data_IF_442997959624
#
_entry.id   IF_442997959624
#
_cell.length_a   1.000
_cell.length_b   1.000
_cell.length_c   1.000
_cell.angle_alpha   90.00
_cell.angle_beta   90.00
_cell.angle_gamma   90.00
#
_symmetry.space_group_name_H-M   'P 1'
#
loop_
_entity.id
_entity.type
_entity.pdbx_description
1 polymer ?
#
# COMPACT_ATOMS: atom_id res chain seq x y z
N UNK A 1 19.58 48.38 -5.93
CA UNK A 1 20.83 47.79 -5.46
C UNK A 1 20.96 46.22 -6.15
N UNK A 2 21.85 46.29 -7.16
CA UNK A 2 21.90 45.28 -7.55
C UNK A 2 22.76 44.05 -6.75
N UNK A 3 22.26 42.75 -6.62
CA UNK A 3 23.08 41.70 -6.23
C UNK A 3 23.24 40.57 -6.84
N UNK A 4 24.58 40.01 -7.65
CA UNK A 4 25.23 39.65 -8.29
C UNK A 4 25.48 37.47 -8.09
N UNK A 5 24.91 36.99 -9.00
CA UNK A 5 24.99 35.54 -8.82
C UNK A 5 26.79 35.74 -8.71
N UNK A 6 26.83 34.33 -7.95
CA UNK A 6 27.79 33.56 -8.24
C UNK A 6 27.79 31.77 -8.59
N UNK A 7 28.30 31.82 -9.89
CA UNK A 7 29.04 30.40 -10.29
C UNK A 7 29.71 30.22 -10.22
N UNK A 8 30.16 28.79 -9.33
CA UNK A 8 31.49 27.56 -9.35
C UNK A 8 31.13 26.24 -9.96
N UNK A 9 30.74 26.12 -11.00
CA UNK A 9 32.52 25.54 -11.73
C UNK A 9 32.74 24.24 -11.04
N UNK A 10 31.91 23.38 -11.54
CA UNK A 10 32.15 22.25 -12.51
C UNK A 10 33.89 21.55 -12.37
N UNK A 11 34.32 20.72 -11.75
CA UNK A 11 35.31 20.08 -12.00
C UNK A 11 35.73 18.42 -12.13
N UNK A 12 35.50 18.29 -13.04
CA UNK A 12 36.18 16.38 -13.48
C UNK A 12 37.31 16.14 -12.55
N UNK A 13 37.17 14.94 -12.65
CA UNK A 13 38.89 13.76 -12.77
C UNK A 13 38.08 12.55 -12.48
N UNK A 14 38.76 11.93 -13.94
CA UNK A 14 38.61 10.28 -14.00
C UNK A 14 40.21 9.80 -13.75
N UNK A 15 40.19 9.04 -13.66
CA UNK A 15 41.24 8.06 -13.38
C UNK A 15 41.22 6.87 -13.19
N UNK A 16 40.76 5.26 -13.22
CA UNK A 16 41.86 4.96 -14.43
C UNK A 16 42.57 4.08 -13.10
N UNK A 17 42.65 2.74 -13.60
CA UNK A 17 43.83 1.72 -14.06
C UNK A 17 43.11 0.51 -12.82
N UNK A 18 43.23 -0.67 -13.39
CA UNK A 18 43.81 -1.51 -14.53
C UNK A 18 44.33 -2.46 -13.74
N UNK A 19 43.37 -3.77 -13.30
CA UNK A 19 44.62 -5.20 -13.72
C UNK A 19 45.28 -5.74 -12.91
N UNK A 20 44.99 -6.78 -12.61
CA UNK A 20 45.93 -8.32 -12.83
C UNK A 20 45.16 -9.74 -12.94
N UNK A 21 44.91 -10.38 -13.72
CA UNK A 21 44.43 -11.50 -13.81
C UNK A 21 46.10 -12.24 -13.67
N UNK A 22 45.61 -13.38 -13.03
CA UNK A 22 46.89 -14.66 -12.79
C UNK A 22 46.13 -15.71 -12.20
N UNK A 23 45.55 -16.48 -12.69
CA UNK A 23 46.12 -18.15 -13.29
C UNK A 23 47.33 -19.02 -12.76
N UNK A 24 46.14 -19.73 -12.03
CA UNK A 24 47.20 -21.32 -11.89
C UNK A 24 46.79 -22.40 -11.53
N UNK A 25 46.17 -23.16 -12.95
CA UNK A 25 46.40 -24.40 -13.01
C UNK A 25 46.65 -25.39 -12.20
N UNK A 26 46.58 -26.17 -11.19
CA UNK A 26 47.53 -27.04 -10.39
C UNK A 26 47.03 -28.41 -10.42
N UNK A 27 47.16 -29.67 -11.47
CA UNK A 27 47.03 -30.74 -11.33
C UNK A 27 48.17 -31.32 -10.24
N UNK A 28 47.72 -32.24 -9.41
CA UNK A 28 48.74 -33.21 -9.24
C UNK A 28 48.30 -34.51 -8.21
N UNK A 29 47.56 -35.77 -8.67
CA UNK A 29 48.34 -36.66 -8.02
C UNK A 29 47.37 -37.84 -6.33
N UNK A 30 47.14 -38.28 -6.33
CA UNK A 30 46.73 -39.86 -5.78
C UNK A 30 47.85 -40.06 -4.55
N UNK A 31 47.54 -39.87 -3.12
CA UNK A 31 47.66 -40.77 -2.64
C UNK A 31 46.52 -41.07 -1.46
N UNK A 32 46.66 -42.71 -1.59
CA UNK A 32 45.43 -43.24 -0.85
C UNK A 32 46.14 -43.64 0.59
N UNK A 33 44.66 -43.45 1.13
CA UNK A 33 45.16 -43.47 2.74
C UNK A 33 43.67 -43.60 3.61
N UNK A 34 43.21 -44.44 4.19
CA UNK A 34 41.72 -44.95 4.60
C UNK A 34 41.54 -44.45 5.71
N UNK A 35 40.38 -43.81 5.73
CA UNK A 35 39.07 -42.86 6.62
C UNK A 35 38.41 -42.72 6.73
N UNK A 36 37.27 -43.46 6.39
CA UNK A 36 35.99 -43.81 5.93
C UNK A 36 35.35 -43.53 7.56
N UNK A 37 35.13 -42.61 7.91
CA UNK A 37 33.69 -42.18 8.63
C UNK A 37 33.01 -40.88 8.96
N UNK A 38 33.66 -40.06 8.32
CA UNK A 38 33.01 -38.54 8.69
C UNK A 38 32.61 -38.03 7.33
N UNK A 39 32.91 -38.27 6.37
CA UNK A 39 31.80 -37.42 5.07
C UNK A 39 30.33 -37.84 4.94
N UNK A 40 29.98 -38.80 5.79
CA UNK A 40 28.15 -39.31 5.47
C UNK A 40 27.34 -38.99 6.58
N UNK A 41 28.15 -38.51 7.21
CA UNK A 41 27.34 -37.41 8.52
C UNK A 41 27.04 -36.01 8.27
N UNK A 42 28.04 -35.65 7.13
CA UNK A 42 27.81 -34.17 6.84
C UNK A 42 27.00 -34.24 5.46
N UNK A 43 26.97 -34.62 5.13
CA UNK A 43 26.54 -35.31 3.53
C UNK A 43 24.94 -35.18 4.05
N UNK A 44 23.99 -35.94 5.35
CA UNK A 44 23.15 -36.22 5.61
C UNK A 44 22.25 -35.19 6.60
N UNK A 45 23.63 -34.16 6.93
CA UNK A 45 22.99 -32.87 7.32
C UNK A 45 22.92 -32.48 6.74
N UNK A 46 23.58 -31.55 5.97
CA UNK A 46 23.02 -31.54 4.63
C UNK A 46 22.02 -31.15 3.88
N UNK A 47 21.71 -32.85 3.59
CA UNK A 47 20.55 -32.90 2.97
C UNK A 47 19.28 -32.57 4.16
N UNK A 48 19.20 -32.73 5.46
CA UNK A 48 18.14 -32.75 6.08
C UNK A 48 17.99 -31.15 5.95
N UNK A 49 19.01 -30.30 6.41
CA UNK A 49 18.55 -28.82 6.36
C UNK A 49 18.62 -28.51 5.26
N UNK A 50 18.70 -29.11 3.85
CA UNK A 50 18.02 -28.40 2.14
C UNK A 50 16.05 -28.94 2.79
N UNK A 51 16.28 -29.95 3.22
CA UNK A 51 14.34 -30.43 3.24
C UNK A 51 14.02 -29.81 3.99
N UNK A 52 14.37 -28.94 5.40
CA UNK A 52 13.79 -28.40 6.17
C UNK A 52 13.62 -27.27 5.61
N UNK A 53 14.32 -26.55 4.80
CA UNK A 53 14.52 -25.17 4.05
C UNK A 53 13.25 -25.04 3.37
N UNK A 54 13.68 -25.92 2.48
CA UNK A 54 12.37 -26.19 1.12
C UNK A 54 11.35 -26.65 1.82
N UNK A 55 10.48 -27.02 2.61
CA UNK A 55 9.38 -27.14 3.37
C UNK A 55 8.58 -26.14 3.78
N UNK A 56 9.80 -25.64 4.42
CA UNK A 56 9.45 -23.99 5.03
C UNK A 56 9.12 -22.73 4.01
N UNK A 57 9.45 -22.88 2.78
CA UNK A 57 9.45 -21.59 1.69
C UNK A 57 7.82 -22.56 1.68
N UNK A 58 8.10 -23.79 0.74
CA UNK A 58 6.85 -23.68 0.72
C UNK A 58 5.65 -23.64 1.61
N UNK A 59 5.71 -23.83 2.96
CA UNK A 59 4.36 -23.51 4.03
C UNK A 59 4.12 -22.03 3.68
N UNK A 60 5.27 -21.26 3.52
CA UNK A 60 5.20 -19.44 3.85
C UNK A 60 4.31 -19.49 2.36
N UNK A 61 4.58 -19.82 1.01
CA UNK A 61 4.26 -19.92 -0.10
C UNK A 61 2.19 -19.98 -0.24
N UNK A 62 2.28 -21.13 0.49
CA UNK A 62 0.65 -21.71 0.50
C UNK A 62 0.38 -20.72 1.74
N UNK A 63 0.73 -20.58 2.66
CA UNK A 63 0.04 -19.18 3.40
C UNK A 63 -0.28 -18.19 2.52
N UNK A 64 1.12 -17.63 1.94
CA UNK A 64 0.68 -16.28 1.00
C UNK A 64 -0.49 -16.61 0.03
N UNK A 65 -0.29 -17.55 -0.85
CA UNK A 65 -1.35 -18.22 -1.69
C UNK A 65 -2.88 -18.45 -1.09
N UNK A 66 -2.78 -18.63 0.57
CA UNK A 66 -4.24 -18.88 0.97
C UNK A 66 -4.46 -17.17 1.35
N UNK A 67 -3.88 -16.36 1.52
CA UNK A 67 -3.88 -14.56 1.86
C UNK A 67 -4.56 -14.29 0.49
N UNK A 68 -3.84 -14.08 -0.73
CA UNK A 68 -4.24 -13.84 -1.41
C UNK A 68 -5.56 -14.43 -2.34
N UNK A 69 -5.92 -15.49 -1.77
CA UNK A 69 -7.12 -16.15 -2.48
C UNK A 69 -8.68 -15.68 -1.67
N UNK A 70 -7.69 -15.13 -0.52
CA UNK A 70 -9.14 -14.08 0.31
C UNK A 70 -9.74 -13.03 -1.08
N UNK A 71 -9.36 -12.32 -1.92
CA UNK A 71 -9.56 -11.52 -2.61
C UNK A 71 -11.09 -11.40 -2.73
N UNK A 72 -12.16 -10.08 -3.14
CA UNK A 72 -13.51 -10.39 -3.36
C UNK A 72 -13.50 -10.04 -4.45
N UNK A 73 -13.97 -10.95 -5.76
CA UNK A 73 -13.86 -10.91 -7.42
C UNK A 73 -15.08 -10.24 -8.40
N UNK A 74 -15.93 -9.81 -7.00
CA UNK A 74 -16.76 -8.62 -7.61
C UNK A 74 -16.07 -7.38 -8.06
N UNK A 75 -16.55 -6.93 -9.46
CA UNK A 75 -16.10 -5.64 -9.94
C UNK A 75 -16.50 -4.42 -9.37
N UNK A 76 -17.88 -4.14 -8.17
CA UNK A 76 -18.47 -3.52 -7.68
C UNK A 76 -18.32 -3.82 -6.27
N UNK A 77 -18.12 -2.97 -5.38
CA UNK A 77 -18.56 -2.61 -4.56
C UNK A 77 -18.94 -1.08 -3.90
N UNK A 78 -20.73 -1.24 -3.01
CA UNK A 78 -21.48 0.27 -2.87
C UNK A 78 -21.84 -0.31 -1.89
N UNK A 79 -21.95 0.71 -0.93
CA UNK A 79 -22.52 0.76 0.41
C UNK A 79 -22.80 2.68 1.05
N UNK A 80 -23.78 2.48 1.49
CA UNK A 80 -23.68 3.97 2.42
C UNK A 80 -23.45 3.77 3.74
N UNK A 81 -22.27 4.92 4.00
CA UNK A 81 -21.22 4.88 5.22
C UNK A 81 -21.42 5.65 6.44
N UNK A 82 -21.01 5.66 7.59
CA UNK A 82 -20.15 6.65 8.44
C UNK A 82 -18.92 6.81 8.20
N UNK A 83 -19.13 8.52 7.63
CA UNK A 83 -17.33 8.77 7.52
C UNK A 83 -16.85 9.42 8.58
N UNK A 84 -15.74 9.14 9.22
CA UNK A 84 -14.89 9.94 10.27
C UNK A 84 -13.96 10.20 9.66
N UNK A 85 -13.62 11.93 10.22
CA UNK A 85 -12.20 12.53 10.01
C UNK A 85 -12.05 13.39 11.25
N UNK A 86 -10.82 12.43 11.89
CA UNK A 86 -10.42 12.91 13.04
C UNK A 86 -8.80 13.66 12.85
N UNK A 87 -8.31 14.76 12.85
CA UNK A 87 -7.19 15.50 12.16
C UNK A 87 -7.11 16.66 13.14
N UNK A 88 -5.86 16.81 13.82
CA UNK A 88 -5.33 17.68 14.84
C UNK A 88 -6.82 18.13 15.89
N UNK A 89 -7.20 19.42 15.88
CA UNK A 89 -8.37 19.90 16.86
C UNK A 89 -9.77 18.93 16.01
N UNK A 90 -9.88 18.79 15.07
CA UNK A 90 -11.30 18.53 14.40
C UNK A 90 -11.82 16.96 14.68
N UNK A 91 -13.16 16.47 15.15
CA UNK A 91 -13.16 15.58 14.95
C UNK A 91 -14.32 15.79 14.19
N UNK A 92 -15.00 15.32 12.69
CA UNK A 92 -15.55 15.69 12.06
C UNK A 92 -16.74 13.93 11.67
N UNK A 93 -17.83 13.92 11.82
CA UNK A 93 -18.45 12.17 11.24
C UNK A 93 -19.69 13.19 10.62
N UNK A 94 -20.08 12.50 9.69
CA UNK A 94 -21.09 12.99 8.51
C UNK A 94 -21.47 11.62 7.99
N UNK A 95 -22.77 11.38 7.06
CA UNK A 95 -23.06 9.96 6.37
C UNK A 95 -22.15 10.31 5.28
N UNK A 96 -21.81 9.64 4.53
CA UNK A 96 -21.46 9.28 3.10
C UNK A 96 -22.01 7.86 2.21
N UNK A 97 -21.13 8.24 1.08
CA UNK A 97 -21.27 6.69 0.48
C UNK A 97 -20.04 6.43 0.00
N UNK A 98 -19.61 5.08 -0.20
CA UNK A 98 -18.62 4.55 -0.86
C UNK A 98 -19.17 3.88 -1.89
N UNK A 99 -18.87 4.16 -3.66
CA UNK A 99 -18.96 3.89 -4.47
C UNK A 99 -17.58 3.35 -5.12
N UNK A 100 -17.03 2.12 -5.51
CA UNK A 100 -15.60 1.27 -5.97
C UNK A 100 -16.23 0.23 -7.10
N UNK A 101 -15.60 0.87 -8.21
CA UNK A 101 -15.63 0.30 -9.54
C UNK A 101 -14.15 -0.09 -9.83
N UNK A 102 -13.88 -1.88 -9.77
CA UNK A 102 -12.37 -2.08 -10.20
C UNK A 102 -12.04 -1.83 -11.21
N UNK A 103 -10.47 -1.21 -11.15
CA UNK A 103 -9.53 -0.72 -12.04
C UNK A 103 -10.01 0.30 -12.92
N UNK A 104 -11.47 1.25 -11.89
CA UNK A 104 -11.74 2.65 -12.94
C UNK A 104 -11.88 3.43 -11.77
N UNK A 105 -12.59 3.25 -10.80
CA UNK A 105 -12.50 4.36 -9.88
C UNK A 105 -13.11 3.72 -8.31
N UNK A 106 -12.54 4.78 -7.20
CA UNK A 106 -13.18 4.82 -5.95
C UNK A 106 -13.64 6.06 -5.80
N UNK A 107 -15.14 6.19 -5.19
CA UNK A 107 -15.40 7.35 -4.61
C UNK A 107 -15.84 7.27 -3.78
N UNK A 108 -16.02 8.27 -2.85
CA UNK A 108 -16.57 9.03 -1.69
C UNK A 108 -17.17 9.72 -1.78
N UNK A 109 -18.12 9.99 -1.13
CA UNK A 109 -19.45 10.99 -1.34
C UNK A 109 -19.94 11.25 0.41
N UNK A 110 -19.39 12.73 0.26
CA UNK A 110 -20.30 13.38 2.27
C UNK A 110 -21.05 14.23 1.80
N UNK A 111 -22.33 13.82 2.93
CA UNK A 111 -23.53 14.54 2.91
C UNK A 111 -23.74 14.95 3.65
N UNK A 112 -24.33 16.27 3.93
CA UNK A 112 -25.24 17.17 5.30
C UNK A 112 -26.23 15.89 6.02
N UNK A 113 -26.27 15.94 7.24
CA UNK A 113 -26.88 15.34 7.65
C UNK A 113 -28.22 15.86 7.66
N UNK A 114 -28.98 14.50 7.71
CA UNK A 114 -30.59 15.28 7.46
C UNK A 114 -31.17 15.43 6.11
N UNK A 115 -30.44 16.41 5.58
CA UNK A 115 -30.78 16.96 4.11
C UNK A 115 -30.29 16.08 3.01
N UNK A 116 -28.95 15.20 3.44
CA UNK A 116 -28.88 14.50 2.32
C UNK A 116 -28.20 15.15 1.08
N UNK A 117 -28.05 16.42 0.85
CA UNK A 117 -26.97 17.08 -0.21
C UNK A 117 -25.79 16.41 0.25
N UNK A 118 -25.03 16.66 -0.89
CA UNK A 118 -23.55 15.87 -0.52
C UNK A 118 -23.08 17.61 -0.91
N UNK A 119 -21.65 17.28 0.08
CA UNK A 119 -21.24 18.66 0.38
C UNK A 119 -19.56 18.65 -0.44
N UNK A 120 -19.44 17.41 0.07
CA UNK A 120 -18.03 17.03 -0.60
C UNK A 120 -17.43 15.71 -1.27
N UNK A 121 -16.85 15.57 -2.65
CA UNK A 121 -16.40 14.39 -2.88
C UNK A 121 -14.88 14.46 -3.01
N UNK A 122 -14.68 12.39 -3.12
CA UNK A 122 -13.38 12.31 -3.16
C UNK A 122 -13.10 11.77 -4.47
N UNK A 123 -12.77 12.14 -5.48
CA UNK A 123 -12.12 10.60 -6.63
C UNK A 123 -10.91 9.78 -7.08
N UNK A 124 -10.96 8.78 -6.71
CA UNK A 124 -9.57 7.85 -7.03
C UNK A 124 -9.92 7.77 -8.32
N UNK A 125 -9.07 7.56 -9.76
CA UNK A 125 -9.06 7.01 -10.69
C UNK A 125 -7.24 6.64 -11.45
N UNK A 126 -7.48 5.59 -12.50
CA UNK A 126 -5.92 5.65 -12.92
C UNK A 126 -5.27 6.90 -13.18
N UNK A 127 -5.87 7.44 -13.79
CA UNK A 127 -5.31 9.13 -14.25
C UNK A 127 -5.18 10.16 -13.03
N UNK A 128 -6.27 10.38 -12.16
CA UNK A 128 -6.11 11.38 -11.59
C UNK A 128 -6.91 11.42 -10.43
N UNK A 129 -6.76 12.31 -9.12
CA UNK A 129 -7.02 12.35 -8.06
C UNK A 129 -8.41 13.64 -8.24
N UNK A 130 -9.87 13.52 -7.59
CA UNK A 130 -10.42 14.87 -8.01
C UNK A 130 -11.29 15.07 -6.78
N UNK A 131 -10.66 16.01 -6.15
CA UNK A 131 -11.78 16.32 -4.76
C UNK A 131 -12.66 17.43 -5.17
N UNK A 132 -13.35 17.52 -4.45
CA UNK A 132 -14.99 18.68 -4.60
C UNK A 132 -15.23 18.82 -3.74
N UNK A 133 -15.59 20.88 -3.43
CA UNK A 133 -15.77 20.86 -1.94
C UNK A 133 -16.91 21.66 -2.88
N UNK A 134 -18.08 21.28 -2.34
CA UNK A 134 -19.46 21.58 -3.06
C UNK A 134 -20.00 23.36 -2.14
N UNK A 135 -19.26 23.15 -1.11
CA UNK A 135 -19.60 24.59 -0.09
C UNK A 135 -19.01 25.51 -0.36
N UNK A 136 -17.26 25.47 -0.85
CA UNK A 136 -17.02 26.78 -1.13
C UNK A 136 -17.15 26.75 -2.72
N UNK A 137 -17.60 25.48 -3.20
CA UNK A 137 -17.45 25.63 -5.20
C UNK A 137 -16.39 25.37 -5.71
N UNK A 138 -15.32 24.98 -4.99
CA UNK A 138 -14.25 24.70 -5.20
C UNK A 138 -13.46 22.88 -5.63
N UNK A 139 -12.72 23.02 -6.60
CA UNK A 139 -12.25 21.53 -6.92
C UNK A 139 -10.75 21.45 -7.27
N UNK A 140 -10.22 20.47 -6.50
CA UNK A 140 -8.68 19.97 -7.24
C UNK A 140 -8.53 18.68 -7.83
N UNK A 141 -8.88 18.67 -9.34
CA UNK A 141 -8.04 18.18 -10.04
C UNK A 141 -6.19 17.80 -10.16
N UNK A 142 -5.70 16.87 -9.86
CA UNK A 142 -4.34 16.45 -10.39
C UNK A 142 -3.92 14.94 -10.60
N UNK A 143 -3.03 14.89 -11.58
CA UNK A 143 -2.55 13.75 -11.22
C UNK A 143 -1.88 12.92 -10.09
N UNK A 144 -1.49 11.69 -9.31
CA UNK A 144 -0.66 10.86 -8.68
C UNK A 144 0.76 11.98 -8.15
N UNK A 145 1.55 12.65 -9.54
CA UNK A 145 2.78 13.02 -9.34
C UNK A 145 2.11 14.44 -8.71
N UNK A 146 1.26 15.03 -8.93
CA UNK A 146 1.41 16.49 -8.10
C UNK A 146 0.74 16.46 -6.87
N UNK A 147 0.29 15.71 -6.49
CA UNK A 147 -0.12 15.50 -5.12
C UNK A 147 1.00 14.69 -4.36
N UNK A 148 1.75 16.21 -3.47
CA UNK A 148 2.94 15.60 -3.15
C UNK A 148 3.09 14.51 -2.22
N UNK A 149 1.72 14.32 -1.32
CA UNK A 149 1.40 13.32 -0.03
C UNK A 149 1.47 12.09 -1.00
N UNK A 150 0.49 11.71 -1.86
CA UNK A 150 0.66 10.29 -2.60
C UNK A 150 2.23 10.16 -3.43
N UNK A 151 2.63 11.17 -4.32
CA UNK A 151 4.34 10.98 -4.62
C UNK A 151 5.25 10.64 -3.92
N UNK A 152 5.17 11.16 -2.90
CA UNK A 152 6.04 10.85 -1.12
C UNK A 152 6.19 9.46 -1.04
N UNK A 153 5.09 8.73 -1.11
CA UNK A 153 4.62 7.46 -0.47
C UNK A 153 4.54 6.54 -1.95
N UNK A 154 5.07 7.10 -2.90
CA UNK A 154 4.49 6.00 -4.21
C UNK A 154 3.26 5.23 -4.26
N UNK A 155 1.94 5.97 -3.65
CA UNK A 155 0.82 5.53 -3.89
C UNK A 155 0.67 6.25 -4.90
N UNK A 156 -0.05 5.03 -6.03
CA UNK A 156 -1.05 4.90 -6.94
C UNK A 156 -2.23 4.50 -6.73
N UNK A 157 -3.55 4.70 -7.89
CA UNK A 157 -4.80 4.28 -7.96
C UNK A 157 -4.46 2.82 -7.44
N UNK A 158 -3.92 1.79 -7.86
CA UNK A 158 -4.31 0.22 -7.95
C UNK A 158 -3.32 -0.26 -6.55
N UNK A 159 -2.58 0.97 -5.73
CA UNK A 159 -2.41 0.68 -4.84
C UNK A 159 -3.70 0.76 -3.36
N UNK A 160 -4.17 2.41 -3.54
CA UNK A 160 -5.55 2.47 -3.00
C UNK A 160 -6.06 1.66 -3.38
N UNK A 161 -6.67 1.06 -4.18
CA UNK A 161 -7.54 0.07 -4.87
C UNK A 161 -7.44 -1.17 -4.20
N UNK A 162 -5.97 -1.44 -3.79
CA UNK A 162 -5.50 -3.24 -3.49
C UNK A 162 -5.94 -2.33 -1.84
N UNK A 163 -5.76 -1.53 -1.32
CA UNK A 163 -6.20 -1.35 0.55
C UNK A 163 -7.20 -1.30 0.25
N UNK A 164 -8.34 -0.66 -0.11
CA UNK A 164 -9.88 -0.70 -0.23
C UNK A 164 -10.20 -2.19 -0.22
N UNK A 165 -9.99 -2.63 -1.31
CA UNK A 165 -10.10 -4.18 -1.66
C UNK A 165 -9.70 -5.16 -0.53
N UNK A 166 -8.77 -4.72 0.51
CA UNK A 166 -8.43 -5.69 1.43
C UNK A 166 -7.57 -6.94 0.63
N UNK A 167 -6.29 -6.34 0.19
CA UNK A 167 -5.75 -7.16 -0.79
C UNK A 167 -4.13 -6.57 -0.63
N UNK A 168 -3.69 -7.76 -0.81
CA UNK A 168 -1.97 -7.89 -1.70
C UNK A 168 -2.07 -7.00 -2.51
N UNK A 169 -0.70 -5.95 -1.93
CA UNK A 169 0.14 -5.01 -3.78
C UNK A 169 1.26 -5.22 -3.68
N UNK A 170 1.61 -5.16 -4.83
CA UNK A 170 2.84 -4.72 -5.28
C UNK A 170 3.07 -3.58 -6.43
N UNK A 171 4.12 -2.27 -5.47
CA UNK A 171 4.25 -1.09 -6.16
C UNK A 171 4.55 -1.38 -7.66
N UNK A 172 3.65 0.04 -8.67
CA UNK A 172 3.66 -0.52 -9.55
C UNK A 172 2.82 -1.43 -10.80
N UNK A 173 2.37 -2.47 -10.10
CA UNK A 173 1.64 -3.91 -10.27
C UNK A 173 0.13 -3.23 -10.13
N UNK A 174 -1.06 -3.15 -10.93
CA UNK A 174 -1.90 -3.50 -11.09
C UNK A 174 -2.87 -4.80 -10.22
N UNK A 175 -2.12 -5.83 -10.03
CA UNK A 175 -2.67 -7.33 -9.29
C UNK A 175 -1.70 -7.80 -9.48
N UNK A 176 -1.55 -8.51 -7.93
CA UNK A 176 -0.44 -9.79 -7.88
C UNK A 176 -0.87 -10.71 -8.10
N UNK A 177 0.32 -11.43 -9.19
CA UNK A 177 -0.10 -12.61 -9.50
C UNK A 177 0.44 -13.98 -8.66
N UNK A 178 -0.06 -14.55 -9.26
CA UNK A 178 0.47 -16.14 -8.47
C UNK A 178 1.96 -16.21 -8.74
N UNK A 179 2.45 -15.84 -9.41
CA UNK A 179 3.92 -15.94 -9.70
C UNK A 179 4.63 -14.79 -8.75
N UNK A 180 4.39 -14.13 -8.52
CA UNK A 180 4.19 -12.71 -7.81
C UNK A 180 4.41 -13.08 -6.30
N UNK A 181 3.69 -14.20 -5.73
CA UNK A 181 3.62 -14.48 -4.18
C UNK A 181 4.72 -15.08 -3.29
N UNK A 182 5.86 -15.51 -4.00
CA UNK A 182 7.46 -15.78 -3.97
C UNK A 182 8.34 -14.09 -3.12
N UNK A 183 7.61 -13.05 -3.88
CA UNK A 183 7.99 -11.74 -3.61
C UNK A 183 7.83 -11.63 -1.90
N UNK A 184 6.25 -12.38 -0.96
CA UNK A 184 6.28 -11.81 -0.14
C UNK A 184 7.31 -13.01 0.67
N UNK A 185 7.58 -12.75 1.86
CA UNK A 185 7.42 -13.63 2.98
C UNK A 185 6.62 -13.01 4.03
N UNK A 186 6.03 -14.99 4.55
CA UNK A 186 5.39 -15.15 5.69
C UNK A 186 6.11 -15.56 7.44
N UNK A 187 5.74 -15.01 8.15
CA UNK A 187 6.35 -15.21 9.37
C UNK A 187 5.72 -16.11 9.95
N UNK A 188 5.77 -17.56 9.58
CA UNK A 188 4.69 -18.77 10.37
C UNK A 188 5.18 -19.24 12.18
N UNK A 189 6.37 -18.83 12.39
CA UNK A 189 6.88 -19.02 13.62
C UNK A 189 6.27 -18.11 14.67
N UNK A 190 5.45 -17.21 14.52
CA UNK A 190 4.77 -16.46 15.66
C UNK A 190 3.92 -17.31 16.16
N UNK A 191 3.39 -17.12 17.51
CA UNK A 191 2.28 -17.81 18.41
C UNK A 191 0.82 -16.91 17.78
N UNK A 192 -0.25 -17.91 18.18
CA UNK A 192 -1.51 -17.04 18.02
C UNK A 192 -1.77 -16.76 16.33
N UNK A 193 -3.06 -16.35 16.07
CA UNK A 193 -3.84 -16.43 15.25
C UNK A 193 -2.89 -15.20 13.93
N UNK A 194 -2.79 -14.31 14.17
CA UNK A 194 -1.88 -12.96 13.67
C UNK A 194 -0.66 -13.32 12.99
N UNK A 195 -1.04 -13.68 11.70
CA UNK A 195 0.38 -14.29 11.24
C UNK A 195 1.07 -12.43 10.00
N UNK A 196 2.15 -11.77 10.54
CA UNK A 196 3.07 -11.05 9.45
C UNK A 196 3.02 -12.12 7.79
N UNK A 197 2.25 -11.13 6.54
CA UNK A 197 3.02 -10.95 5.49
C UNK A 197 3.75 -9.52 5.27
N UNK A 198 4.83 -9.53 4.62
CA UNK A 198 5.43 -8.44 4.46
C UNK A 198 6.00 -8.64 3.26
N UNK A 199 6.45 -7.64 2.56
CA UNK A 199 7.33 -7.57 0.80
C UNK A 199 7.88 -5.50 1.51
N UNK A 200 8.96 -5.79 0.90
CA UNK A 200 10.13 -4.73 0.67
C UNK A 200 10.45 -4.19 -0.26
N UNK A 201 10.29 -2.68 -0.76
CA UNK A 201 10.77 -2.09 -2.52
C UNK A 201 11.30 -0.99 -1.82
N UNK A 202 12.79 -0.87 -1.68
CA UNK A 202 13.45 0.15 -1.29
C UNK A 202 13.31 0.94 -0.10
N UNK A 203 13.08 2.24 0.31
CA UNK A 203 12.34 2.47 1.28
C UNK A 203 10.77 2.66 1.83
N UNK A 204 10.23 1.53 1.15
CA UNK A 204 9.22 1.21 1.30
C UNK A 204 9.14 -0.06 1.97
N UNK A 205 7.97 -0.07 2.78
CA UNK A 205 7.86 -1.80 3.27
C UNK A 205 6.28 -1.47 3.88
N UNK A 206 5.72 -2.47 3.07
CA UNK A 206 4.63 -2.95 3.24
C UNK A 206 4.65 -3.89 3.85
N UNK A 207 3.09 -4.39 4.79
CA UNK A 207 3.02 -5.45 5.57
C UNK A 207 1.48 -5.59 5.91
N UNK A 208 1.23 -6.87 6.34
CA UNK A 208 -0.09 -7.30 6.33
C UNK A 208 0.00 -8.03 7.56
N UNK A 209 -1.24 -8.01 8.17
CA UNK A 209 -1.44 -9.33 9.22
C UNK A 209 -2.63 -10.19 8.74
N UNK A 210 -2.88 -10.80 8.48
CA UNK A 210 -3.20 -11.78 8.75
C UNK A 210 -3.76 -12.98 9.04
N UNK A 211 -5.12 -13.68 9.63
CA UNK A 211 -5.62 -14.81 10.14
C UNK A 211 -5.05 -16.06 9.46
N UNK A 212 -4.38 -16.54 10.56
CA UNK A 212 -3.49 -17.95 9.96
C UNK A 212 -4.70 -19.06 9.79
N UNK A 213 -5.61 -19.18 10.71
CA UNK A 213 -6.97 -20.00 10.02
C UNK A 213 -7.31 -20.03 8.39
N UNK A 214 -7.80 -18.48 8.59
CA UNK A 214 -8.75 -18.46 7.20
C UNK A 214 -8.23 -17.45 5.73
N UNK A 215 -6.32 -17.00 6.54
CA UNK A 215 -5.93 -16.46 5.65
C UNK A 215 -6.48 -14.31 5.41
N UNK A 216 -7.50 -14.28 6.29
CA UNK A 216 -7.97 -12.59 5.96
C UNK A 216 -7.01 -11.92 6.58
N UNK A 217 -6.76 -10.63 5.83
CA UNK A 217 -6.04 -9.73 6.57
C UNK A 217 -7.11 -8.94 7.21
N UNK A 218 -6.33 -8.50 7.94
CA UNK A 218 -6.85 -7.70 9.27
C UNK A 218 -6.31 -6.42 9.44
N UNK A 219 -4.95 -6.26 9.17
CA UNK A 219 -4.39 -4.80 9.06
C UNK A 219 -3.41 -5.09 7.49
N UNK A 220 -3.29 -3.52 7.34
CA UNK A 220 -2.33 -3.45 6.26
C UNK A 220 -1.32 -2.63 6.89
N UNK A 221 0.05 -2.17 6.74
CA UNK A 221 0.66 -1.26 7.37
C UNK A 221 1.97 -0.88 5.73
N UNK A 222 2.17 0.34 5.42
CA UNK A 222 2.73 0.95 4.36
C UNK A 222 3.73 1.86 5.03
N UNK A 223 4.98 1.69 5.35
CA UNK A 223 5.79 3.01 5.92
C UNK A 223 6.86 2.73 4.70
N UNK A 224 7.07 3.93 4.71
CA UNK A 224 8.07 5.21 3.82
C UNK A 224 9.37 5.24 5.05
N UNK A 225 10.28 4.99 4.98
CA UNK A 225 11.56 5.71 5.75
C UNK A 225 12.75 6.34 5.09
N UNK A 226 12.80 7.33 5.28
CA UNK A 226 13.69 8.28 4.60
C UNK A 226 14.89 9.05 5.37
N UNK A 227 16.00 8.94 5.66
CA UNK A 227 17.62 9.59 6.31
C UNK A 227 17.17 11.24 5.91
N UNK A 228 16.25 11.77 4.98
CA UNK A 228 16.33 13.06 4.46
C UNK A 228 14.74 13.41 4.65
N UNK A 229 13.71 12.69 4.16
CA UNK A 229 12.74 13.16 4.00
C UNK A 229 11.42 12.93 5.73
N UNK A 230 12.14 12.30 6.75
CA UNK A 230 11.97 11.62 7.51
C UNK A 230 11.02 9.87 7.31
N UNK A 231 10.01 9.67 8.03
CA UNK A 231 9.49 9.02 8.16
C UNK A 231 7.63 9.29 8.19
N UNK A 232 7.25 8.05 7.02
CA UNK A 232 5.81 8.33 7.10
C UNK A 232 5.47 7.12 6.84
N UNK A 233 3.83 6.57 7.64
CA UNK A 233 2.99 5.59 8.57
C UNK A 233 1.58 5.47 7.91
N UNK A 234 1.10 4.49 7.19
CA UNK A 234 0.13 4.82 6.67
C UNK A 234 -1.07 2.88 7.58
N UNK A 235 -1.36 3.09 8.93
CA UNK A 235 -1.56 2.11 8.83
C UNK A 235 -3.61 2.04 8.83
N UNK A 236 -3.89 0.53 8.47
CA UNK A 236 -5.44 0.25 8.06
C UNK A 236 -5.75 -0.89 8.69
N UNK A 237 -7.07 -0.92 10.05
CA UNK A 237 -7.40 -1.54 9.99
C UNK A 237 -8.56 -1.95 9.44
N UNK A 238 -8.85 -3.79 9.41
CA UNK A 238 -10.10 -3.91 8.59
C UNK A 238 -10.87 -4.77 9.58
N UNK A 239 -11.98 -4.25 9.66
CA UNK A 239 -13.00 -5.15 10.63
C UNK A 239 -14.93 -5.37 10.25
N UNK A 240 -15.57 -5.86 10.90
CA UNK A 240 -17.08 -6.01 10.86
C UNK A 240 -17.37 -6.16 9.10
N UNK A 241 -16.34 -7.96 9.36
CA UNK A 241 -16.52 -8.78 7.33
C UNK A 241 -17.88 -8.53 6.95
N UNK A 242 -18.28 -8.42 5.71
CA UNK A 242 -19.83 -8.75 5.29
C UNK A 242 -19.29 -9.84 4.34
N UNK A 243 -20.67 -11.05 4.10
CA UNK A 243 -20.79 -11.54 2.73
C UNK A 243 -20.72 -11.22 1.67
N UNK A 244 -19.70 -11.22 0.43
CA UNK A 244 -19.99 -10.47 -0.80
C UNK A 244 -19.75 -11.88 -1.84
N UNK A 245 -20.28 -12.78 -2.21
CA UNK A 245 -20.49 -13.64 -3.09
C UNK A 245 -19.98 -15.02 -1.66
N UNK A 246 -18.65 -15.06 -2.32
CA UNK A 246 -18.11 -16.42 -1.60
C UNK A 246 -17.41 -16.10 -0.53
N UNK A 247 -16.85 -14.85 -0.48
CA UNK A 247 -15.45 -13.75 0.11
C UNK A 247 -16.34 -13.23 0.93
N UNK A 248 -15.31 -12.74 1.64
CA UNK A 248 -15.83 -11.49 2.81
C UNK A 248 -15.31 -9.92 2.56
N UNK A 249 -16.24 -8.98 2.74
CA UNK A 249 -15.18 -7.94 2.65
C UNK A 249 -14.98 -6.82 3.98
N UNK A 250 -14.15 -6.03 4.24
CA UNK A 250 -14.36 -5.17 5.06
C UNK A 250 -15.46 -4.19 5.40
N UNK A 251 -16.57 -4.18 5.88
CA UNK A 251 -17.36 -3.28 6.06
C UNK A 251 -16.66 -2.09 7.01
N UNK A 252 -15.70 -2.27 7.70
CA UNK A 252 -15.08 -0.80 8.45
C UNK A 252 -13.54 -1.27 7.97
N UNK A 253 -13.33 0.54 7.91
CA UNK A 253 -11.73 0.60 7.23
C UNK A 253 -11.10 1.58 8.21
N UNK A 254 -10.62 1.35 8.79
CA UNK A 254 -10.01 2.73 10.16
C UNK A 254 -7.80 2.42 9.34
N UNK A 255 -8.03 4.25 8.82
CA UNK A 255 -7.12 4.40 8.43
C UNK A 255 -5.95 5.39 9.39
N UNK A 256 -5.09 5.32 9.70
CA UNK A 256 -4.02 6.04 10.86
C UNK A 256 -2.86 6.50 9.86
N UNK A 257 -2.59 7.74 9.56
CA UNK A 257 -1.61 8.36 9.04
C UNK A 257 -1.23 9.25 9.68
N UNK A 258 0.49 8.96 9.89
CA UNK A 258 1.47 9.89 10.49
C UNK A 258 2.21 10.36 9.87
N UNK A 259 3.38 11.31 9.79
CA UNK A 259 4.15 11.95 8.92
C UNK A 259 5.06 12.44 10.09
N UNK A 260 6.30 12.44 9.89
CA UNK A 260 7.75 13.59 10.05
C UNK A 260 8.32 14.58 9.18
N UNK A 261 7.68 13.82 8.06
CA UNK A 261 8.42 14.83 6.71
C UNK A 261 8.23 16.41 6.79
N UNK A 262 7.28 16.38 7.83
CA UNK A 262 7.42 17.91 8.05
C UNK A 262 7.79 18.64 9.52
N UNK A 263 8.15 19.91 9.46
CA UNK A 263 8.38 20.55 10.59
C UNK A 263 7.74 19.83 12.32
N UNK A 264 6.44 19.91 12.29
CA UNK A 264 5.90 18.93 13.20
C UNK A 264 5.38 17.13 13.07
N UNK A 265 5.23 16.38 13.68
CA UNK A 265 4.77 15.28 13.28
C UNK A 265 2.99 15.86 12.78
N UNK A 266 2.33 15.22 11.99
CA UNK A 266 0.97 15.03 11.69
C UNK A 266 0.62 13.90 11.73
N UNK A 267 -0.67 13.99 12.05
CA UNK A 267 -1.63 13.14 12.47
C UNK A 267 -2.76 12.64 12.02
N UNK A 268 -3.79 11.58 10.95
CA UNK A 268 -4.75 11.80 10.61
C UNK A 268 -5.36 10.57 10.68
N UNK A 269 -6.61 10.46 11.20
CA UNK A 269 -7.50 9.27 11.10
C UNK A 269 -9.09 9.50 10.57
N UNK A 270 -9.12 8.26 9.45
CA UNK A 270 -10.28 8.52 8.66
C UNK A 270 -10.47 6.92 9.02
N UNK A 271 -12.32 7.15 9.44
CA UNK A 271 -13.08 5.76 9.71
C UNK A 271 -14.03 5.28 8.51
N UNK A 272 -14.20 4.99 7.86
CA UNK A 272 -15.34 4.30 6.38
C UNK A 272 -16.45 2.71 7.68
N UNK A 273 -17.25 3.30 8.08
CA UNK A 273 -18.29 2.44 8.81
C UNK A 273 -19.42 2.24 7.92
N UNK A 274 -19.06 0.87 6.95
CA UNK A 274 -19.96 0.69 5.87
C UNK A 274 -21.52 -0.17 6.74
N UNK A 275 -22.83 0.75 6.27
CA UNK A 275 -23.54 -0.06 7.21
C UNK A 275 -24.23 -1.47 6.18
N UNK A 276 -23.83 -1.56 5.09
CA UNK A 276 -24.35 -2.91 4.02
C UNK A 276 -22.75 -2.61 3.14
N UNK A 277 -23.05 -3.85 2.77
CA UNK A 277 -22.29 -4.08 1.12
C UNK A 277 -23.04 -4.58 0.34
N UNK A 278 -23.27 -4.01 -1.31
CA UNK A 278 -23.90 -4.21 -2.16
C UNK A 278 -22.43 -4.46 -3.41
N UNK A 279 -22.93 -5.02 -4.76
CA UNK A 279 -22.26 -5.49 -5.51
C UNK A 279 -23.07 -4.64 -7.30
N UNK A 280 -23.93 -3.38 -6.93
CA UNK A 280 -24.55 -2.87 -7.77
C UNK A 280 -23.60 -2.45 -8.98
N UNK A 281 -24.20 -2.37 -9.60
CA UNK A 281 -23.62 -1.80 -10.79
C UNK A 281 -24.33 -0.52 -11.19
N UNK A 282 -25.22 -0.30 -10.94
CA UNK A 282 -26.55 0.94 -11.78
C UNK A 282 -25.77 2.04 -11.05
N UNK A 283 -24.83 2.63 -11.34
CA UNK A 283 -24.10 3.86 -11.45
C UNK A 283 -23.08 4.49 -12.26
N UNK A 284 -22.90 6.35 -12.51
CA UNK A 284 -22.26 6.61 -13.04
C UNK A 284 -20.89 6.80 -12.61
N UNK A 285 -19.74 6.43 -13.07
CA UNK A 285 -18.36 6.24 -12.64
C UNK A 285 -17.86 8.05 -13.12
N UNK A 286 -18.55 8.78 -14.57
CA UNK A 286 -18.37 9.97 -14.32
C UNK A 286 -18.69 10.93 -13.90
N UNK A 287 -17.84 11.84 -13.58
CA UNK A 287 -18.17 13.28 -12.84
C UNK A 287 -18.00 14.60 -13.45
N UNK A 288 -18.97 15.23 -13.53
CA UNK A 288 -19.14 16.65 -14.15
C UNK A 288 -19.00 17.12 -13.24
N UNK A 289 -18.03 18.46 -13.73
CA UNK A 289 -17.44 20.00 -12.59
C UNK A 289 -18.33 20.74 -13.28
N UNK A 290 -19.53 21.55 -12.87
CA UNK A 290 -20.10 22.81 -13.05
C UNK A 290 -18.89 23.84 -13.49
N UNK A 291 -19.23 24.65 -14.72
CA UNK A 291 -18.50 25.97 -14.99
C UNK A 291 -18.28 26.18 -14.02
N UNK A 292 -19.26 26.70 -12.93
CA UNK A 292 -19.27 27.65 -11.62
C UNK A 292 -18.28 27.13 -10.56
N UNK A 293 -17.46 25.75 -10.40
CA UNK A 293 -17.08 25.91 -9.68
C UNK A 293 -15.00 26.39 -9.62
N UNK A 294 -14.13 27.38 -9.06
CA UNK A 294 -12.81 27.29 -9.67
C UNK A 294 -12.17 25.76 -8.61
N UNK A 295 -11.65 25.69 -10.10
CA UNK A 295 -9.94 25.05 -9.82
C UNK A 295 -8.70 25.52 -9.04
N UNK A 296 -8.40 24.96 -7.84
CA UNK A 296 -7.57 25.31 -6.62
C UNK A 296 -6.04 24.73 -7.01
N UNK A 297 -4.90 24.65 -6.46
CA UNK A 297 -3.92 24.10 -6.05
C UNK A 297 -4.00 23.07 -5.51
N UNK A 298 -3.04 21.85 -6.28
CA UNK A 298 -2.98 20.35 -5.93
C UNK A 298 -2.21 20.21 -4.15
N UNK A 299 -1.52 21.15 -4.41
CA UNK A 299 -0.39 21.35 -3.35
C UNK A 299 -1.55 21.86 -1.96
N UNK A 300 -2.57 22.57 -2.15
CA UNK A 300 -3.49 23.00 -0.90
C UNK A 300 -4.71 21.68 -0.50
N UNK A 301 -4.51 20.29 -1.15
CA UNK A 301 -4.99 19.46 -1.03
C UNK A 301 -5.16 18.77 0.43
N UNK A 302 -4.27 18.80 1.45
CA UNK A 302 -4.14 18.18 2.46
C UNK A 302 -4.92 19.21 3.47
N UNK A 303 -4.41 20.50 3.70
CA UNK A 303 -5.53 22.54 3.79
C UNK A 303 -5.98 22.05 3.92
N UNK A 304 -6.75 21.61 2.51
CA UNK A 304 -8.05 22.26 2.61
C UNK A 304 -9.15 20.59 2.39
N UNK A 305 -8.36 19.29 2.67
CA UNK A 305 -9.01 18.46 3.67
C UNK A 305 -9.57 18.74 5.38
N UNK A 306 -8.34 19.33 5.50
CA UNK A 306 -7.81 19.78 6.72
C UNK A 306 -9.03 20.70 7.25
N UNK A 307 -9.58 21.66 6.08
CA UNK A 307 -10.50 22.58 6.54
C UNK A 307 -11.92 22.62 6.04
N UNK A 308 -11.65 21.78 5.70
CA UNK A 308 -13.46 21.19 5.58
C UNK A 308 -13.67 20.44 6.80
#
# INVERSE_FOLDING_TARGET
>A
MKYTMKKNKMMLLAAACSILLLGSCGTSKNVQGSGSTSARHQKENATKGSDSRQSETLRKLAFVQKVSDNQVYTRNIVGNMSFTLQAGDKDITVPGKLSMRKDEIIRIQLFIPILGTEVGRLEFTPDHVLIIDRLHKEYIKADYTQVDFLKKQGISFYSLQALFWNQLLLPGERTVKESDLKKFDARLDVTGDAVPVSFRNGNMTYAWTANRTTGRITAADVVYKSAQNGTSNLHVDYGNFKSVGVKMFPASLNLAMTTTATRKKQEAKISLELNQVKTDSKWSTQTEISGKYKQISPTDVLSKILSM
#
